data_IF_062866373174
#
_entry.id   IF_062866373174
#
_cell.length_a   1.000
_cell.length_b   1.000
_cell.length_c   1.000
_cell.angle_alpha   90.00
_cell.angle_beta   90.00
_cell.angle_gamma   90.00
#
_symmetry.space_group_name_H-M   'P 1'
#
loop_
_entity.id
_entity.type
_entity.pdbx_description
1 polymer ?
#
# COMPACT_ATOMS: atom_id res chain seq x y z
N UNK A 1 2.55 15.45 8.16
CA UNK A 1 3.69 14.07 8.91
C UNK A 1 3.04 12.82 8.51
N UNK A 2 4.06 11.70 8.46
CA UNK A 2 4.23 10.49 8.34
C UNK A 2 4.81 9.65 9.19
N UNK A 3 4.66 8.58 10.15
CA UNK A 3 4.81 8.22 11.17
C UNK A 3 5.05 6.49 10.49
N UNK A 4 5.66 5.29 11.62
CA UNK A 4 5.83 4.16 11.18
C UNK A 4 4.99 3.77 12.60
N UNK A 5 4.10 2.69 12.27
CA UNK A 5 3.05 1.65 13.55
C UNK A 5 2.96 0.56 13.25
N UNK A 6 3.40 -0.33 14.05
CA UNK A 6 3.49 -1.50 13.63
C UNK A 6 2.27 -2.05 14.35
N UNK A 7 1.18 -0.98 15.37
CA UNK A 7 0.24 -1.20 16.11
C UNK A 7 -0.80 -0.90 14.61
N UNK A 8 -0.90 -0.47 13.88
CA UNK A 8 -1.76 -0.28 12.45
C UNK A 8 -1.45 -1.20 11.42
N UNK A 9 -2.86 -2.05 11.40
CA UNK A 9 -2.11 -3.12 10.44
C UNK A 9 -2.50 -2.20 9.34
N UNK A 10 -3.03 -1.53 8.50
CA UNK A 10 -2.97 -0.64 7.26
C UNK A 10 -2.08 0.22 6.95
N UNK A 11 -1.89 0.44 5.49
CA UNK A 11 -1.07 1.36 5.01
C UNK A 11 -2.04 3.10 4.99
N UNK A 12 -2.34 3.57 5.81
CA UNK A 12 -3.02 4.38 6.04
C UNK A 12 -1.98 5.91 5.22
N UNK A 13 -2.91 6.37 4.00
CA UNK A 13 -2.06 7.48 3.14
C UNK A 13 -3.06 8.65 3.99
N UNK A 14 -2.45 9.88 3.60
CA UNK A 14 -3.14 10.96 3.93
C UNK A 14 -3.98 11.41 2.13
N UNK A 15 -4.90 12.30 2.27
CA UNK A 15 -6.09 12.09 1.61
C UNK A 15 -5.83 12.79 0.05
N UNK A 16 -4.62 13.98 0.01
CA UNK A 16 -4.16 14.09 -1.69
C UNK A 16 -3.28 12.16 -2.22
N UNK A 17 -2.77 11.97 -0.91
CA UNK A 17 -1.86 10.80 -2.09
C UNK A 17 -2.22 9.60 -1.72
N UNK A 18 -4.11 9.09 -1.12
CA UNK A 18 -4.94 8.58 -1.45
C UNK A 18 -5.33 8.71 -2.58
N UNK A 19 -5.82 9.64 -2.80
CA UNK A 19 -6.98 10.14 -4.09
C UNK A 19 -5.94 10.10 -5.49
N UNK A 20 -4.58 10.24 -5.61
CA UNK A 20 -3.53 10.14 -6.71
C UNK A 20 -3.25 8.57 -6.65
N UNK A 21 -3.38 8.26 -5.75
CA UNK A 21 -3.09 6.68 -5.50
C UNK A 21 -4.31 6.21 -6.59
N UNK A 22 -5.74 6.39 -5.73
CA UNK A 22 -7.04 6.14 -6.44
C UNK A 22 -6.76 6.24 -7.95
N UNK A 23 -6.76 7.45 -8.35
CA UNK A 23 -7.08 8.13 -9.50
C UNK A 23 -6.22 7.14 -10.66
N UNK A 24 -4.52 6.69 -10.18
CA UNK A 24 -3.67 6.35 -10.74
C UNK A 24 -4.44 4.63 -11.38
N UNK A 25 -4.72 3.73 -10.26
CA UNK A 25 -5.20 2.38 -10.63
C UNK A 25 -6.76 2.05 -11.22
N UNK A 26 -7.62 3.66 -10.97
CA UNK A 26 -8.59 3.56 -12.21
C UNK A 26 -8.15 4.21 -13.26
N UNK A 27 -7.38 4.48 -13.66
CA UNK A 27 -7.11 5.23 -15.02
C UNK A 27 -6.51 4.16 -15.51
N UNK A 28 -5.83 3.17 -15.00
CA UNK A 28 -4.91 2.30 -15.71
C UNK A 28 -5.60 0.69 -15.68
N UNK A 29 -6.68 0.60 -14.71
CA UNK A 29 -6.72 -1.38 -14.57
C UNK A 29 -7.88 -1.19 -14.74
N UNK A 30 -8.88 -0.01 -14.82
CA UNK A 30 -10.66 0.06 -15.54
C UNK A 30 -10.77 -0.96 -16.41
N UNK A 31 -10.09 -0.53 -17.81
CA UNK A 31 -10.17 -1.59 -18.84
C UNK A 31 -10.13 -2.53 -18.42
N UNK A 32 -9.30 -3.06 -17.66
CA UNK A 32 -8.89 -4.87 -17.48
C UNK A 32 -10.02 -5.55 -16.42
N UNK A 33 -10.69 -6.81 -17.29
CA UNK A 33 -11.86 -7.35 -16.91
C UNK A 33 -11.72 -7.78 -15.18
N UNK A 34 -10.76 -8.72 -15.20
CA UNK A 34 -10.50 -9.33 -14.32
C UNK A 34 -10.24 -7.74 -12.94
N UNK A 35 -9.44 -6.87 -12.93
CA UNK A 35 -9.41 -6.09 -12.27
C UNK A 35 -10.42 -4.83 -12.11
N UNK A 36 -11.46 -5.52 -12.43
CA UNK A 36 -12.66 -4.39 -12.93
C UNK A 36 -13.17 -3.79 -11.61
N UNK A 37 -12.90 -4.22 -10.56
CA UNK A 37 -13.15 -4.11 -8.84
C UNK A 37 -12.45 -3.22 -7.98
N UNK A 38 -11.38 -2.42 -9.14
CA UNK A 38 -10.66 -1.12 -8.50
C UNK A 38 -11.81 -0.09 -8.95
N UNK A 39 -12.27 -0.28 -9.35
CA UNK A 39 -13.16 0.96 -10.82
C UNK A 39 -14.27 1.37 -9.62
N UNK A 40 -14.70 2.79 -9.97
CA UNK A 40 -15.77 3.33 -9.17
C UNK A 40 -17.39 3.12 -9.28
N UNK A 41 -17.36 2.55 -10.89
CA UNK A 41 -18.72 1.69 -11.66
C UNK A 41 -18.93 0.47 -10.33
N UNK A 42 -18.23 0.22 -10.03
CA UNK A 42 -18.66 -1.33 -9.30
C UNK A 42 -18.51 -1.20 -8.01
N UNK A 43 -20.28 -1.40 -7.57
CA UNK A 43 -20.80 -1.23 -6.11
C UNK A 43 -19.94 -1.91 -4.83
N UNK A 44 -18.96 -2.49 -5.52
CA UNK A 44 -18.06 -3.15 -4.61
C UNK A 44 -16.51 -2.87 -4.62
N UNK A 45 -16.59 -1.87 -5.15
CA UNK A 45 -14.95 -1.26 -5.65
C UNK A 45 -14.12 -1.27 -4.34
N UNK A 46 -12.68 -1.56 -3.95
CA UNK A 46 -11.53 -1.76 -3.56
C UNK A 46 -11.50 -0.58 -2.56
N UNK A 47 -11.56 0.69 -3.13
CA UNK A 47 -11.42 2.00 -2.44
C UNK A 47 -12.27 2.58 -1.34
N UNK A 48 -13.87 1.80 -1.35
CA UNK A 48 -14.77 2.15 -0.61
C UNK A 48 -15.43 1.77 0.07
N UNK A 49 -14.88 0.30 0.40
CA UNK A 49 -15.09 -0.83 1.00
C UNK A 49 -14.52 -1.06 2.67
N UNK A 50 -15.45 -1.04 3.48
CA UNK A 50 -14.79 -0.76 4.99
C UNK A 50 -14.48 -2.44 5.18
N UNK A 51 -15.64 -3.58 4.21
CA UNK A 51 -15.43 -4.88 4.71
C UNK A 51 -13.76 -5.44 3.67
N UNK A 52 -13.11 -5.63 4.37
CA UNK A 52 -12.01 -6.11 4.00
C UNK A 52 -11.60 -7.34 3.84
N UNK A 53 -12.90 -7.90 2.72
CA UNK A 53 -12.45 -9.53 2.28
C UNK A 53 -12.83 -9.53 0.94
N UNK A 54 -11.95 -9.96 -0.12
CA UNK A 54 -12.12 -9.92 -1.40
C UNK A 54 -11.75 -11.41 -1.96
N UNK A 55 -12.22 -12.10 -2.75
CA UNK A 55 -11.53 -13.42 -3.47
C UNK A 55 -9.94 -13.11 -3.91
N UNK A 56 -9.22 -14.21 -4.05
CA UNK A 56 -7.96 -14.06 -4.01
C UNK A 56 -7.76 -13.58 -5.50
N UNK A 57 -7.06 -12.74 -6.19
CA UNK A 57 -6.47 -12.41 -7.46
C UNK A 57 -5.54 -13.77 -7.18
N UNK A 58 -5.68 -14.43 -8.91
CA UNK A 58 -4.67 -15.08 -9.19
C UNK A 58 -3.40 -14.40 -9.43
N UNK A 59 -2.11 -15.22 -9.54
CA UNK A 59 -1.06 -14.69 -9.31
C UNK A 59 -0.96 -13.52 -10.32
N UNK A 60 -1.16 -14.15 -11.49
CA UNK A 60 -1.22 -13.54 -13.23
C UNK A 60 -1.80 -12.05 -13.06
N UNK A 61 -2.98 -12.15 -12.19
CA UNK A 61 -3.72 -11.19 -12.08
C UNK A 61 -2.79 -10.32 -11.37
N UNK A 62 -2.61 -10.62 -9.62
CA UNK A 62 -1.27 -9.95 -9.26
C UNK A 62 -0.72 -9.03 -9.59
N UNK A 63 0.45 -9.81 -10.25
CA UNK A 63 1.39 -9.02 -10.84
C UNK A 63 1.75 -8.36 -12.20
N UNK A 64 0.28 -7.87 -12.38
CA UNK A 64 -0.05 -6.78 -13.31
C UNK A 64 -0.19 -5.90 -12.38
N UNK A 65 -0.40 -5.51 -10.84
CA UNK A 65 -0.61 -4.86 -9.89
C UNK A 65 1.29 -3.86 -9.51
N UNK A 66 1.23 -2.50 -9.89
CA UNK A 66 2.31 -1.76 -9.78
C UNK A 66 3.22 -2.17 -8.44
N UNK A 67 4.46 -1.87 -8.05
CA UNK A 67 4.97 -1.85 -6.97
C UNK A 67 5.07 -0.47 -6.46
N UNK A 68 4.31 -0.62 -5.48
CA UNK A 68 4.53 1.05 -4.93
C UNK A 68 5.95 1.16 -4.27
N UNK A 69 6.29 2.76 -4.63
CA UNK A 69 7.71 3.66 -3.84
C UNK A 69 7.42 4.47 -2.72
N UNK A 70 7.86 3.98 -1.76
CA UNK A 70 8.16 5.32 -0.85
C UNK A 70 9.64 5.76 -0.86
N UNK A 71 9.93 7.16 -0.81
CA UNK A 71 10.98 7.64 -0.70
C UNK A 71 10.99 8.17 0.20
N UNK A 72 12.11 8.13 1.38
CA UNK A 72 12.28 8.46 2.57
C UNK A 72 13.56 9.51 2.39
N UNK A 73 13.64 10.73 3.34
CA UNK A 73 14.89 11.40 2.97
C UNK A 73 16.24 10.75 3.93
N UNK A 74 17.40 10.15 2.83
CA UNK A 74 18.31 9.75 2.80
C UNK A 74 19.06 10.35 4.50
N UNK A 75 20.34 9.87 4.98
CA UNK A 75 20.96 10.37 6.01
C UNK A 75 21.59 11.38 5.96
N UNK A 76 21.97 12.51 6.48
CA UNK A 76 22.12 13.90 6.54
C UNK A 76 23.51 13.26 5.54
N UNK A 77 23.80 13.84 4.15
CA UNK A 77 25.13 13.13 3.73
C UNK A 77 26.32 14.44 4.38
N UNK A 78 27.57 14.41 4.05
CA UNK A 78 28.78 14.77 4.89
C UNK A 78 28.75 15.95 4.07
N UNK A 79 29.82 16.81 4.87
CA UNK A 79 29.58 18.36 4.41
C UNK A 79 29.78 18.99 3.05
N UNK A 80 29.76 17.80 1.50
CA UNK A 80 29.62 18.00 0.39
C UNK A 80 29.09 17.57 -0.50
N UNK A 81 27.62 16.78 0.23
CA UNK A 81 26.81 15.37 -0.70
C UNK A 81 25.67 16.44 -0.28
N UNK A 82 24.82 15.97 -1.03
CA UNK A 82 22.96 16.47 -1.13
C UNK A 82 22.41 15.19 -0.27
N UNK A 83 21.65 15.10 0.45
CA UNK A 83 20.87 13.59 0.63
C UNK A 83 19.90 12.95 -0.03
N UNK A 84 20.55 12.56 -0.82
CA UNK A 84 19.61 11.28 -1.78
C UNK A 84 18.67 10.37 -1.52
N UNK A 85 17.36 10.89 -1.63
CA UNK A 85 16.28 9.98 -1.27
C UNK A 85 16.44 8.10 -1.38
N UNK A 86 15.77 7.99 -0.14
CA UNK A 86 16.04 6.38 -0.19
C UNK A 86 14.85 5.59 -0.56
N UNK A 87 14.70 5.10 -1.74
CA UNK A 87 13.31 4.17 -2.56
C UNK A 87 13.26 2.91 -1.71
N UNK A 88 12.14 2.85 -1.26
CA UNK A 88 11.13 1.45 -0.21
C UNK A 88 10.31 0.81 -1.22
N UNK A 89 10.37 -0.12 -1.61
CA UNK A 89 9.55 -1.14 -2.88
C UNK A 89 8.57 -1.70 -1.67
N UNK A 90 7.20 -1.50 -2.01
CA UNK A 90 6.03 -2.19 -1.61
C UNK A 90 5.03 -3.14 -2.74
N UNK A 91 5.71 -4.51 -2.53
CA UNK A 91 4.68 -5.07 -3.93
C UNK A 91 3.41 -5.26 -3.60
N UNK A 92 2.37 -5.85 -4.41
CA UNK A 92 1.16 -6.00 -4.52
C UNK A 92 1.13 -6.76 -4.03
N UNK A 93 1.86 -8.51 -3.49
CA UNK A 93 1.54 -8.73 -2.24
C UNK A 93 1.20 -8.73 -0.88
N UNK A 94 2.03 -7.11 -0.72
CA UNK A 94 1.79 -6.52 0.24
C UNK A 94 0.53 -6.12 1.00
N UNK A 95 -0.12 -5.51 -0.21
CA UNK A 95 -1.13 -4.50 -0.01
C UNK A 95 -2.30 -4.95 -0.71
N UNK A 96 -2.32 -5.98 -1.87
CA UNK A 96 -3.43 -7.29 -1.88
C UNK A 96 -2.74 -8.48 -1.23
N UNK A 97 -3.18 -8.60 0.57
CA UNK A 97 -2.74 -9.94 0.85
C UNK A 97 -3.98 -10.32 1.27
N UNK A 98 -3.47 -12.28 1.25
CA UNK A 98 -4.25 -13.31 1.80
C UNK A 98 -4.45 -13.53 3.17
N UNK A 99 -5.64 -13.85 3.71
CA UNK A 99 -5.17 -14.03 5.08
C UNK A 99 -5.00 -15.99 4.55
N UNK A 100 -4.04 -16.90 5.45
CA UNK A 100 -4.15 -18.27 5.18
C UNK A 100 -4.62 -18.97 6.50
N UNK A 101 -5.43 -20.56 6.06
CA UNK A 101 -5.83 -20.56 6.72
C UNK A 101 -7.39 -21.41 6.94
N UNK A 102 -8.25 -20.41 6.08
CA UNK A 102 -8.87 -20.57 5.84
C UNK A 102 -10.08 -21.51 4.40
N UNK A 103 -10.87 -21.87 4.61
CA UNK A 103 -10.75 -23.16 3.29
C UNK A 103 -11.22 -22.20 1.91
N UNK A 104 -11.69 -20.81 1.97
CA UNK A 104 -11.68 -20.45 0.95
C UNK A 104 -10.72 -19.03 1.80
N UNK A 105 -9.36 -18.52 0.57
CA UNK A 105 -9.10 -17.24 0.70
C UNK A 105 -9.49 -16.21 1.23
N UNK A 106 -9.47 -15.56 2.00
CA UNK A 106 -10.18 -14.35 2.35
C UNK A 106 -8.65 -13.17 1.94
N UNK A 107 -9.34 -11.98 1.12
CA UNK A 107 -7.83 -11.56 0.32
C UNK A 107 -8.82 -10.01 1.25
N UNK A 108 -7.74 -8.89 1.84
CA UNK A 108 -8.17 -7.94 1.96
C UNK A 108 -6.90 -6.54 1.11
N UNK A 109 -7.49 -5.59 0.68
CA UNK A 109 -6.90 -4.65 0.49
C UNK A 109 -6.11 -3.66 1.21
N UNK A 110 -4.74 -3.62 1.35
CA UNK A 110 -4.06 -3.17 2.84
C UNK A 110 -3.72 -1.42 2.83
N UNK A 111 -4.96 -0.37 1.92
CA UNK A 111 -4.64 1.09 1.66
C UNK A 111 -5.95 1.51 2.16
N UNK A 112 -5.76 2.31 2.84
CA UNK A 112 -7.22 3.34 3.15
C UNK A 112 -6.29 5.15 3.00
N UNK A 113 -7.72 5.65 3.09
CA UNK A 113 -7.39 6.74 3.44
C UNK A 113 -7.17 7.26 5.12
N UNK A 114 -6.59 8.52 5.18
CA UNK A 114 -6.49 8.61 6.79
C UNK A 114 -6.78 10.44 6.82
N UNK A 115 -7.12 11.19 7.60
CA UNK A 115 -8.17 12.37 7.44
C UNK A 115 -6.35 13.34 8.22
N UNK A 116 -5.60 12.45 8.68
CA UNK A 116 -4.48 13.24 9.60
C UNK A 116 -3.11 12.94 8.85
N UNK A 117 -2.84 12.07 8.72
CA UNK A 117 -1.46 11.85 8.74
C UNK A 117 -1.05 10.11 8.00
N UNK A 118 -0.31 10.28 7.23
CA UNK A 118 0.35 8.64 6.58
C UNK A 118 0.81 8.17 8.00
N UNK A 119 0.10 6.49 7.49
CA UNK A 119 0.58 6.18 8.69
C UNK A 119 1.34 4.49 7.82
N UNK A 120 2.56 4.53 7.83
CA UNK A 120 3.26 2.90 7.73
C UNK A 120 2.85 1.84 8.66
N UNK A 121 1.59 1.12 8.38
CA UNK A 121 1.71 0.17 9.28
C UNK A 121 2.22 -1.41 8.61
N UNK A 122 1.35 -2.38 9.19
CA UNK A 122 2.03 -3.75 8.94
C UNK A 122 2.15 -4.47 7.87
N UNK A 123 1.00 -3.70 6.95
CA UNK A 123 1.35 -3.69 5.21
C UNK A 123 2.43 -3.11 5.18
N UNK A 124 2.70 -2.15 5.04
CA UNK A 124 4.26 -1.84 4.57
C UNK A 124 5.60 -2.24 5.29
N UNK A 125 5.39 -2.37 6.91
CA UNK A 125 6.62 -3.16 7.39
C UNK A 125 6.58 -4.49 7.03
N UNK A 126 5.82 -5.19 6.91
CA UNK A 126 6.01 -6.69 6.91
C UNK A 126 6.72 -7.13 5.71
N UNK A 127 7.38 -6.52 4.64
CA UNK A 127 8.34 -7.35 3.74
C UNK A 127 9.38 -6.34 3.95
N UNK A 128 9.76 -5.88 4.82
CA UNK A 128 11.14 -5.17 5.58
C UNK A 128 11.42 -5.42 6.41
N UNK A 129 12.73 -5.75 6.92
CA UNK A 129 13.78 -5.46 8.60
C UNK A 129 13.79 -4.27 8.59
N UNK A 130 13.17 -3.54 9.43
CA UNK A 130 12.73 -2.24 10.13
C UNK A 130 13.64 -2.14 11.77
N UNK A 131 14.65 -1.10 11.48
CA UNK A 131 15.39 -1.10 12.51
C UNK A 131 15.07 0.63 13.23
N UNK A 132 14.81 0.57 14.20
CA UNK A 132 14.21 1.29 15.24
C UNK A 132 15.13 2.24 16.45
N UNK A 133 16.60 2.78 15.57
CA UNK A 133 17.64 3.22 16.38
C UNK A 133 17.04 4.60 16.99
N UNK A 134 16.86 4.73 18.33
CA UNK A 134 16.62 5.64 19.34
C UNK A 134 17.48 6.69 19.35
N UNK A 135 18.78 5.57 19.50
CA UNK A 135 20.46 6.19 19.73
C UNK A 135 21.05 6.77 18.83
N UNK A 136 20.67 6.90 17.44
CA UNK A 136 21.06 7.97 16.38
C UNK A 136 20.90 9.26 16.16
#
# INVERSE_FOLDING_TARGET
PALVDTGTTLLLLRGPAYHSLKGYFQDHFCGVQRLHFMCPTTKTNVWDREDLTYWALPPEDLAQLPTLYFYFRGPPPGPDVSPEPVGVALPPSAYFSCLEGHRVPQCFFGIQSSPGQTILGDVFLRPHYVVFDRTA
#
